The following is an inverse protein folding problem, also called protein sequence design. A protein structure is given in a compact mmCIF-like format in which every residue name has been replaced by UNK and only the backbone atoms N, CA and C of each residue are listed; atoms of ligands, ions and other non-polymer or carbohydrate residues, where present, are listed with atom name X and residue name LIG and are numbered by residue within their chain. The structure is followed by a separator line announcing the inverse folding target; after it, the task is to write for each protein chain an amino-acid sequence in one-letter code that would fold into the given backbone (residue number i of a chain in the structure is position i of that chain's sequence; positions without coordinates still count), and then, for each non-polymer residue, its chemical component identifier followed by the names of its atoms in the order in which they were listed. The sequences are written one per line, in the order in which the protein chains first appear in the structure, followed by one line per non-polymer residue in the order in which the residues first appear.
data_IF_354967943725
#
_entry.id   IF_354967943725
#
_cell.length_a   1.000
_cell.length_b   1.000
_cell.length_c   1.000
_cell.angle_alpha   90.00
_cell.angle_beta   90.00
_cell.angle_gamma   90.00
#
_symmetry.space_group_name_H-M   'P 1'
#
loop_
_entity.id
_entity.type
_entity.pdbx_description
1 polymer ?
#
# COMPACT_ATOMS: atom_id res chain seq x y z
N UNK A 1 -21.12 -9.18 7.23
CA UNK A 1 -20.79 -8.16 7.99
C UNK A 1 -19.58 -7.78 7.31
N UNK A 2 -20.17 -6.36 6.71
CA UNK A 2 -19.22 -5.77 5.42
C UNK A 2 -17.81 -5.00 6.08
N UNK A 3 -16.45 -6.18 5.83
CA UNK A 3 -14.84 -5.47 6.14
C UNK A 3 -15.27 -4.12 5.52
N UNK A 4 -14.75 -2.88 6.84
CA UNK A 4 -14.82 -1.52 6.12
C UNK A 4 -13.78 -1.16 4.76
N UNK A 5 -14.87 -0.93 3.73
CA UNK A 5 -15.20 -0.47 2.55
C UNK A 5 -14.39 0.57 2.13
N UNK A 6 -14.54 1.61 2.89
CA UNK A 6 -14.01 3.42 3.22
C UNK A 6 -12.63 3.42 3.01
N UNK A 7 -12.19 3.68 1.66
CA UNK A 7 -10.89 3.88 1.26
C UNK A 7 -10.89 5.08 0.22
N UNK A 8 -9.72 6.02 0.25
CA UNK A 8 -9.12 6.79 -1.42
C UNK A 8 -8.54 5.65 -2.29
N UNK A 9 -8.59 6.13 -2.92
CA UNK A 9 -8.01 4.57 -4.04
C UNK A 9 -6.95 5.43 -5.19
N UNK A 10 -5.65 5.46 -4.79
CA UNK A 10 -4.62 6.06 -6.02
C UNK A 10 -4.11 5.33 -6.78
N UNK A 11 -3.41 5.74 -7.51
CA UNK A 11 -3.08 5.13 -8.85
C UNK A 11 -1.70 5.54 -9.84
N UNK A 12 -1.13 5.14 -10.22
CA UNK A 12 0.30 5.70 -11.29
C UNK A 12 -0.53 4.98 -12.40
N UNK A 13 -1.68 4.83 -12.68
CA UNK A 13 -2.11 3.99 -14.57
C UNK A 13 -2.08 3.03 -14.67
N UNK A 14 -1.52 1.91 -13.74
CA UNK A 14 -1.20 0.85 -13.82
C UNK A 14 -1.72 -0.21 -12.82
N UNK A 15 -1.13 0.27 -11.77
CA UNK A 15 -1.22 0.11 -10.26
C UNK A 15 -1.83 0.84 -8.91
N UNK A 16 -2.26 0.08 -7.85
CA UNK A 16 -2.88 0.89 -7.15
C UNK A 16 -2.98 0.62 -5.63
N UNK A 17 -3.17 1.95 -5.09
CA UNK A 17 -3.28 1.90 -3.29
C UNK A 17 -4.91 2.35 -2.92
N UNK A 18 -4.78 1.36 -1.87
CA UNK A 18 -5.84 1.60 -0.98
C UNK A 18 -5.67 2.52 -0.04
N UNK A 19 -6.16 3.32 0.00
CA UNK A 19 -5.82 4.13 1.32
C UNK A 19 -7.12 3.44 2.54
N UNK A 20 -7.08 3.14 3.55
CA UNK A 20 -8.09 2.62 4.04
C UNK A 20 -8.71 3.92 5.51
N UNK A 21 -9.85 3.87 5.80
CA UNK A 21 -9.83 5.02 6.55
C UNK A 21 -9.51 4.54 8.20
N UNK A 22 -9.36 3.33 8.32
CA UNK A 22 -8.91 2.48 9.49
C UNK A 22 -7.40 2.69 10.00
N UNK A 23 -6.38 3.08 8.46
CA UNK A 23 -4.97 3.61 8.40
C UNK A 23 -4.34 2.12 8.12
N UNK A 24 -4.68 1.26 7.52
CA UNK A 24 -4.24 0.23 6.69
C UNK A 24 -4.00 0.92 5.00
N UNK A 25 -2.86 0.21 4.62
CA UNK A 25 -2.86 0.73 3.17
C UNK A 25 -2.41 -0.19 2.44
N UNK A 26 -3.50 -0.91 1.65
CA UNK A 26 -2.97 -1.87 0.64
C UNK A 26 -2.45 -1.60 -0.74
N UNK A 27 -1.32 -1.81 -0.88
CA UNK A 27 -0.61 -1.94 -2.42
C UNK A 27 -1.32 -2.80 -3.40
N UNK A 28 -1.68 -3.21 -4.75
CA UNK A 28 -1.73 -3.89 -5.64
C UNK A 28 -1.78 -3.79 -6.62
N UNK A 29 -1.40 -4.89 -7.49
CA UNK A 29 -1.34 -4.65 -9.00
C UNK A 29 -2.32 -6.15 -9.55
N UNK A 30 -2.59 -5.73 -10.81
CA UNK A 30 -3.34 -7.58 -11.15
C UNK A 30 -2.36 -7.68 -12.77
N UNK A 31 -0.97 -7.15 -12.63
CA UNK A 31 0.04 -8.41 -13.86
C UNK A 31 0.92 -8.14 -13.27
N UNK A 32 1.50 -8.53 -11.97
CA UNK A 32 2.94 -8.63 -11.07
C UNK A 32 2.69 -8.64 -9.57
N UNK A 33 3.67 -9.53 -9.41
CA UNK A 33 3.79 -10.14 -7.54
C UNK A 33 4.61 -8.70 -7.03
N UNK A 34 4.79 -8.32 -5.91
CA UNK A 34 4.84 -7.45 -5.16
C UNK A 34 6.34 -7.81 -4.70
N UNK A 35 7.76 -7.48 -4.67
CA UNK A 35 8.82 -7.11 -3.79
C UNK A 35 8.90 -6.37 -3.15
N UNK A 36 9.19 -6.45 -1.84
CA UNK A 36 9.49 -5.66 -1.16
C UNK A 36 11.31 -5.31 -1.14
N UNK A 37 11.72 -4.12 -1.37
CA UNK A 37 12.81 -3.96 -2.08
C UNK A 37 13.82 -3.26 -1.01
N UNK A 38 13.31 -2.84 0.00
CA UNK A 38 13.83 -1.79 1.34
C UNK A 38 12.74 -1.75 2.56
N UNK A 39 13.20 -1.44 3.46
CA UNK A 39 12.28 -1.11 4.99
C UNK A 39 13.18 -0.25 5.40
N UNK A 40 13.02 0.75 6.61
CA UNK A 40 13.56 1.57 6.76
C UNK A 40 13.18 2.94 7.71
N UNK A 41 13.46 3.75 8.32
CA UNK A 41 13.15 4.49 9.27
C UNK A 41 13.42 5.87 8.45
N UNK A 42 12.83 6.47 8.41
CA UNK A 42 12.83 8.10 7.38
C UNK A 42 12.84 8.66 9.07
N UNK A 43 14.30 9.16 9.51
CA UNK A 43 14.83 10.08 10.31
C UNK A 43 13.95 9.88 11.66
N UNK A 44 13.59 10.68 12.94
CA UNK A 44 13.39 10.24 14.41
C UNK A 44 12.00 10.23 14.28
N UNK A 45 11.42 9.88 12.93
CA UNK A 45 10.02 10.00 13.09
C UNK A 45 9.18 9.07 12.51
N UNK A 46 9.60 8.09 11.91
CA UNK A 46 8.44 6.79 11.78
C UNK A 46 9.18 6.25 10.54
N UNK A 47 8.31 4.79 9.88
CA UNK A 47 9.16 3.68 9.05
C UNK A 47 8.13 4.06 7.61
N UNK A 48 9.08 3.58 7.02
CA UNK A 48 8.41 2.93 5.27
C UNK A 48 8.84 2.13 4.98
N UNK A 49 8.23 1.58 3.78
CA UNK A 49 8.50 0.68 3.17
C UNK A 49 8.67 0.45 1.33
N UNK A 50 9.48 0.47 0.88
CA UNK A 50 9.60 0.57 -0.95
C UNK A 50 9.43 -0.77 -1.24
N UNK A 51 8.35 -1.03 -2.16
CA UNK A 51 7.78 -1.65 -2.85
C UNK A 51 7.99 -1.98 -4.22
N UNK A 52 8.79 -2.72 -4.74
CA UNK A 52 9.00 -2.88 -6.14
C UNK A 52 8.34 -4.00 -7.09
N UNK A 53 8.32 -3.70 -8.41
CA UNK A 53 7.52 -4.51 -9.24
C UNK A 53 8.51 -6.03 -9.17
N UNK A 54 7.99 -6.97 -9.00
CA UNK A 54 8.65 -8.44 -8.63
C UNK A 54 8.07 -9.16 -10.27
N UNK A 55 7.50 -10.71 -10.24
CA UNK A 55 7.38 -11.82 -10.77
C UNK A 55 5.72 -11.07 -11.61
N UNK A 56 6.25 -10.95 -12.82
CA UNK A 56 5.41 -10.75 -13.88
C UNK A 56 4.49 -12.09 -13.72
N UNK A 57 2.85 -11.48 -13.67
CA UNK A 57 1.89 -12.75 -13.82
C UNK A 57 1.36 -12.82 -14.96
N UNK A 58 1.41 -13.91 -15.72
CA UNK A 58 1.02 -14.85 -17.40
C UNK A 58 -0.61 -14.85 -17.27
N UNK A 59 -1.29 -14.51 -15.96
CA UNK A 59 -2.88 -14.72 -16.35
C UNK A 59 -3.29 -13.06 -16.20
N UNK A 60 -4.26 -13.23 -17.57
CA UNK A 60 -5.15 -11.90 -17.20
C UNK A 60 -5.71 -11.75 -16.23
N UNK A 61 -5.83 -10.93 -15.45
CA UNK A 61 -6.64 -9.90 -14.38
C UNK A 61 -8.12 -10.28 -14.86
N UNK A 62 -8.85 -9.38 -14.00
CA UNK A 62 -10.30 -9.91 -13.96
C UNK A 62 -10.69 -8.46 -15.12
N UNK A 63 -11.59 -8.43 -16.13
CA UNK A 63 -11.99 -7.46 -17.44
C UNK A 63 -13.31 -6.95 -16.75
N UNK A 64 -13.29 -6.02 -16.60
CA UNK A 64 -14.31 -5.31 -15.86
C UNK A 64 -14.38 -4.13 -16.23
N UNK A 65 -15.89 -2.88 -15.34
CA UNK A 65 -15.81 -1.46 -14.87
C UNK A 65 -14.91 -1.56 -13.83
N UNK A 66 -13.98 -0.37 -13.81
CA UNK A 66 -12.90 0.01 -12.50
C UNK A 66 -13.42 0.85 -11.91
N UNK A 67 -13.61 0.91 -10.79
CA UNK A 67 -13.79 1.69 -9.76
C UNK A 67 -12.67 2.87 -9.99
N UNK A 68 -13.16 4.25 -10.78
CA UNK A 68 -12.05 5.38 -10.78
C UNK A 68 -11.01 6.09 -9.39
N UNK A 69 -10.10 5.73 -10.15
CA UNK A 69 -8.99 6.40 -8.65
C UNK A 69 -9.27 8.03 -8.43
N UNK A 70 -9.30 8.37 -7.12
CA UNK A 70 -9.34 9.67 -6.29
C UNK A 70 -8.25 10.52 -6.84
N UNK A 71 -7.51 9.74 -7.11
CA UNK A 71 -6.32 10.40 -7.70
C UNK A 71 -5.03 9.37 -8.91
N UNK A 72 -4.78 9.85 -9.35
CA UNK A 72 -3.84 9.19 -10.58
C UNK A 72 -2.63 9.88 -11.03
N UNK A 73 -1.36 9.45 -10.78
CA UNK A 73 -0.26 10.19 -11.56
C UNK A 73 0.13 9.54 -12.31
N UNK A 74 0.65 10.37 -13.46
CA UNK A 74 1.95 9.52 -15.12
C UNK A 74 3.13 8.95 -14.49
N UNK A 75 3.13 8.16 -14.57
CA UNK A 75 5.15 7.21 -14.45
C UNK A 75 5.92 7.70 -15.94
N UNK A 76 7.06 7.58 -15.67
CA UNK A 76 8.08 8.14 -16.81
C UNK A 76 9.01 7.12 -16.43
N UNK A 77 9.47 5.72 -17.17
CA UNK A 77 10.52 4.90 -16.57
C UNK A 77 12.01 5.82 -17.07
N UNK A 78 12.06 6.71 -18.05
CA UNK A 78 13.09 7.07 -18.18
C UNK A 78 13.55 8.25 -16.98
N UNK A 79 13.06 8.11 -16.35
CA UNK A 79 13.26 9.02 -14.96
C UNK A 79 13.74 8.07 -13.36
N UNK A 80 13.45 6.74 -13.70
CA UNK A 80 14.29 6.01 -12.77
C UNK A 80 13.44 5.89 -11.23
N UNK A 81 14.14 5.86 -10.16
CA UNK A 81 13.56 5.78 -9.07
C UNK A 81 13.21 7.06 -8.20
N UNK A 82 12.81 8.26 -9.33
CA UNK A 82 12.54 9.48 -9.01
C UNK A 82 11.14 9.79 -8.48
N UNK A 83 10.56 10.75 -7.53
CA UNK A 83 9.30 10.49 -7.28
C UNK A 83 8.25 11.17 -8.41
N UNK A 84 7.55 10.16 -8.65
CA UNK A 84 6.43 11.00 -9.60
C UNK A 84 5.57 11.93 -9.32
N UNK A 85 4.59 11.10 -7.74
CA UNK A 85 4.13 11.86 -6.91
C UNK A 85 4.00 11.61 -5.48
N UNK A 86 4.02 12.47 -4.64
CA UNK A 86 3.60 12.20 -3.15
C UNK A 86 2.32 12.48 -2.31
N UNK A 87 1.42 11.80 -2.19
CA UNK A 87 0.43 11.98 -1.22
C UNK A 87 0.34 11.71 0.43
N UNK A 88 -0.59 12.52 0.67
CA UNK A 88 -0.07 12.05 2.12
C UNK A 88 -1.76 11.94 2.77
N UNK A 89 -1.65 11.75 4.11
CA UNK A 89 -2.96 11.80 4.77
C UNK A 89 -2.94 12.81 5.84
N UNK A 90 -3.65 13.26 6.44
CA UNK A 90 -3.65 13.59 7.85
C UNK A 90 -3.64 12.75 8.93
N UNK A 91 -3.98 11.53 9.04
CA UNK A 91 -2.92 10.61 9.90
C UNK A 91 -1.82 10.28 9.76
N UNK A 92 -1.00 10.99 9.24
CA UNK A 92 0.35 10.94 8.70
C UNK A 92 0.97 9.76 7.82
N UNK A 93 -0.07 8.56 7.54
CA UNK A 93 0.51 7.97 6.56
C UNK A 93 1.10 9.15 4.71
N UNK A 94 2.27 8.39 4.30
CA UNK A 94 2.25 8.70 2.93
C UNK A 94 2.45 7.99 2.06
N UNK A 95 2.72 8.18 1.06
CA UNK A 95 2.85 7.08 -0.41
C UNK A 95 3.22 8.20 -1.20
N UNK A 96 4.63 7.55 -1.64
CA UNK A 96 5.08 7.88 -2.87
C UNK A 96 4.96 7.23 -4.09
N UNK A 97 4.35 7.31 -4.92
CA UNK A 97 4.77 6.54 -6.32
C UNK A 97 6.06 7.04 -7.09
N UNK A 98 7.15 6.19 -7.71
CA UNK A 98 7.92 6.17 -8.07
C UNK A 98 7.42 6.31 -9.68
N UNK A 99 8.92 6.63 -10.17
CA UNK A 99 8.89 6.59 -12.47
C UNK A 99 9.28 4.93 -12.48
N UNK A 100 9.97 4.17 -11.51
CA UNK A 100 10.26 3.35 -12.38
C UNK A 100 8.93 2.13 -11.58
N UNK A 101 7.90 2.31 -11.26
CA UNK A 101 7.01 1.52 -11.03
C UNK A 101 6.83 1.06 -9.22
N UNK A 102 8.11 1.96 -8.67
CA UNK A 102 8.22 1.42 -7.47
C UNK A 102 7.06 1.92 -6.40
N UNK A 103 6.55 1.80 -5.14
CA UNK A 103 5.73 2.46 -4.36
C UNK A 103 6.46 2.64 -3.03
N UNK A 104 6.64 3.17 -2.72
CA UNK A 104 7.20 3.71 -1.19
C UNK A 104 5.70 4.27 -0.71
N UNK A 105 5.18 3.44 0.77
CA UNK A 105 4.54 3.48 1.66
C UNK A 105 5.26 4.16 2.88
N UNK A 106 4.75 4.71 3.99
CA UNK A 106 5.10 5.14 5.26
C UNK A 106 4.57 5.79 6.29
N UNK A 107 4.68 5.93 7.23
CA UNK A 107 3.77 7.13 8.06
C UNK A 107 4.62 7.76 8.92
N UNK A 108 4.89 9.17 9.17
CA UNK A 108 5.61 9.56 9.94
C UNK A 108 4.76 10.31 11.22
N UNK A 109 5.07 8.95 11.91
CA UNK A 109 4.67 9.15 13.56
C UNK A 109 4.48 7.65 14.26
N UNK A 110 4.46 6.64 13.31
CA UNK A 110 4.37 5.25 13.48
C UNK A 110 5.22 3.68 12.67
N UNK A 111 5.60 4.03 13.44
CA UNK A 111 6.24 2.16 13.10
C UNK A 111 5.23 1.04 12.35
N UNK A 112 6.05 0.45 11.55
CA UNK A 112 5.35 -0.57 10.84
C UNK A 112 5.13 -1.78 11.43
N UNK A 113 4.09 -1.89 11.96
CA UNK A 113 3.60 -3.42 12.90
C UNK A 113 3.85 -4.56 11.83
N UNK A 114 3.51 -4.46 10.46
CA UNK A 114 4.33 -5.35 9.90
C UNK A 114 3.50 -5.52 8.28
N UNK A 115 3.64 -6.19 7.48
CA UNK A 115 3.23 -6.54 5.79
C UNK A 115 2.29 -7.59 6.03
N UNK A 116 1.53 -7.64 5.07
CA UNK A 116 1.07 -8.94 4.53
C UNK A 116 1.05 -9.47 3.03
N UNK A 117 1.99 -9.88 2.47
CA UNK A 117 2.17 -10.30 0.71
C UNK A 117 1.59 -10.95 0.38
N UNK A 118 0.49 -10.73 -0.83
CA UNK A 118 -0.66 -11.45 -1.11
C UNK A 118 -0.45 -11.87 -2.53
N UNK A 119 -0.35 -13.36 -2.82
CA UNK A 119 -0.05 -13.41 -4.29
C UNK A 119 -1.47 -14.24 -5.10
N UNK A 120 -1.49 -14.83 -5.85
CA UNK A 120 -3.19 -15.31 -6.43
C UNK A 120 -3.09 -16.61 -6.84
N UNK A 121 -3.98 -17.79 -6.35
CA UNK A 121 -3.66 -18.88 -6.88
C UNK A 121 -4.32 -19.18 -8.45
N UNK A 122 -3.54 -19.57 -8.88
CA UNK A 122 -3.66 -20.40 -10.02
C UNK A 122 -4.95 -20.56 -10.54
N UNK A 123 -6.02 -20.07 -11.46
CA UNK A 123 -6.93 -20.54 -11.56
C UNK A 123 -8.25 -19.68 -10.99
N UNK A 124 -8.08 -19.13 -9.95
CA UNK A 124 -9.13 -18.09 -9.63
C UNK A 124 -9.47 -17.04 -10.06
N UNK A 125 -10.22 -16.72 -10.30
CA UNK A 125 -10.83 -14.73 -10.97
C UNK A 125 -10.69 -14.50 -9.40
N UNK A 126 -9.76 -13.72 -8.65
CA UNK A 126 -9.51 -12.34 -7.72
C UNK A 126 -9.20 -11.16 -8.79
N UNK A 127 -9.65 -10.37 -8.16
CA UNK A 127 -9.97 -8.82 -8.67
C UNK A 127 -8.41 -8.06 -8.77
N UNK A 128 -7.37 -9.06 -8.01
CA UNK A 128 -6.48 -8.48 -7.55
C UNK A 128 -5.00 -9.22 -7.62
N UNK A 129 -4.20 -9.22 -8.40
CA UNK A 129 -2.90 -9.70 -8.36
C UNK A 129 -2.11 -10.18 -8.11
N UNK A 130 -1.28 -9.82 -7.50
CA UNK A 130 -0.31 -9.40 -6.32
C UNK A 130 -0.57 -8.44 -5.46
N UNK A 131 -0.45 -8.37 -4.04
CA UNK A 131 -0.67 -7.20 -3.15
C UNK A 131 0.28 -7.22 -1.96
N UNK A 132 0.21 -5.99 -1.55
CA UNK A 132 1.24 -5.72 0.17
C UNK A 132 0.09 -5.44 0.50
N UNK A 133 -0.74 -5.58 2.19
CA UNK A 133 -0.92 -5.08 2.87
C UNK A 133 -0.16 -4.40 4.21
N UNK A 134 -0.05 -3.51 4.57
CA UNK A 134 0.91 -2.89 5.40
C UNK A 134 -0.11 -2.22 6.57
N UNK A 135 0.30 -2.37 7.91
CA UNK A 135 0.11 -2.02 9.31
C UNK A 135 0.89 -1.45 10.00
N UNK A 136 0.21 -0.04 10.67
CA UNK A 136 1.16 0.32 11.46
C UNK A 136 0.32 0.43 13.10
N UNK A 137 1.55 0.58 13.78
CA UNK A 137 1.29 0.64 15.12
C UNK A 137 1.72 1.96 16.01
N UNK A 138 1.04 2.12 17.00
CA UNK A 138 0.80 3.48 18.05
C UNK A 138 -0.21 4.18 17.51
N UNK A 139 -0.04 5.49 18.36
CA UNK A 139 -1.22 6.58 18.24
C UNK A 139 -0.72 7.55 16.92
N UNK A 140 -1.93 8.21 16.36
CA UNK A 140 -1.38 9.39 15.25
C UNK A 140 -1.07 10.51 15.55
N UNK A 141 -0.15 10.72 15.32
CA UNK A 141 1.04 11.72 15.75
C UNK A 141 1.42 12.46 15.09
N UNK A 142 0.46 13.17 13.78
CA UNK A 142 0.74 13.90 12.91
C UNK A 142 1.86 15.38 13.57
N UNK A 143 3.41 15.10 13.51
CA UNK A 143 4.19 16.37 13.91
C UNK A 143 4.09 17.29 12.79
N UNK A 144 4.17 17.05 11.96
CA UNK A 144 4.06 18.50 10.53
C UNK A 144 3.79 17.52 9.13
N UNK A 145 3.62 18.59 8.67
CA UNK A 145 2.60 18.66 7.25
C UNK A 145 3.96 18.06 6.13
N UNK A 146 4.02 16.91 5.46
CA UNK A 146 4.90 16.53 4.83
C UNK A 146 4.26 17.43 2.93
N UNK A 147 5.08 17.88 2.08
CA UNK A 147 4.96 18.05 0.97
C UNK A 147 4.39 17.25 0.37
N UNK A 148 3.44 17.71 -0.34
CA UNK A 148 2.46 16.86 -1.37
C UNK A 148 2.11 17.01 -2.18
N UNK A 149 1.84 16.73 -3.45
CA UNK A 149 0.68 16.67 -4.71
C UNK A 149 -0.51 16.64 -4.42
N UNK A 150 -0.71 15.79 -3.27
CA UNK A 150 -2.79 15.46 -3.31
C UNK A 150 -2.43 14.87 -1.44
N UNK A 151 -3.34 15.91 -1.02
CA UNK A 151 -3.77 15.23 0.16
C UNK A 151 -5.30 14.85 1.03
N UNK A 152 -5.45 13.50 1.62
CA UNK A 152 -6.23 12.64 1.96
C UNK A 152 -7.02 13.27 2.91
N UNK A 153 -7.94 13.35 3.31
CA UNK A 153 -9.09 13.54 4.68
C UNK A 153 -9.38 12.10 5.45
N UNK A 154 -8.08 11.73 6.07
CA UNK A 154 -8.92 10.02 6.84
C UNK A 154 -9.92 10.50 7.62
N UNK A 155 -11.07 9.94 7.95
CA UNK A 155 -11.89 10.76 8.91
C UNK A 155 -11.36 9.98 10.76
N UNK A 156 -11.86 10.14 11.70
CA UNK A 156 -11.56 9.63 13.11
C UNK A 156 -11.75 7.82 12.69
N UNK A 157 -10.37 7.51 13.20
CA UNK A 157 -10.00 5.91 12.87
C UNK A 157 -11.32 5.25 13.45
N UNK A 158 -11.63 4.46 12.17
CA UNK A 158 -12.55 3.33 12.82
C UNK A 158 -11.32 2.33 13.56
N UNK A 159 -12.05 1.01 14.11
CA UNK A 159 -11.52 0.11 14.80
C UNK A 159 -10.83 -0.78 14.07
N UNK A 160 -9.62 -1.31 14.03
CA UNK A 160 -8.92 -1.95 13.64
C UNK A 160 -9.14 -3.12 13.33
N UNK A 161 -9.73 -3.62 11.64
CA UNK A 161 -9.45 -4.46 11.17
C UNK A 161 -8.77 -5.36 11.15
N UNK A 162 -9.18 -6.65 11.02
CA UNK A 162 -8.64 -7.85 11.20
C UNK A 162 -7.60 -8.05 9.90
N UNK A 163 -6.56 -8.70 10.14
CA UNK A 163 -5.33 -8.82 9.43
C UNK A 163 -5.82 -10.28 8.71
N UNK A 164 -6.84 -10.40 7.33
CA UNK A 164 -7.38 -11.58 6.74
C UNK A 164 -6.83 -11.18 4.92
N UNK A 165 -7.03 -12.15 4.43
CA UNK A 165 -6.95 -12.52 3.46
C UNK A 165 -7.89 -12.39 2.34
N UNK A 166 -7.78 -11.75 1.42
CA UNK A 166 -9.10 -11.30 0.53
C UNK A 166 -9.37 -12.37 -0.22
N UNK A 167 -10.45 -12.79 -0.44
CA UNK A 167 -10.65 -14.18 -1.50
C UNK A 167 -9.86 -14.20 -2.71
N UNK A 168 -9.50 -15.77 -2.75
CA UNK A 168 -8.71 -16.20 -3.74
C UNK A 168 -7.38 -15.35 -4.31
N UNK A 169 -6.26 -14.85 -2.47
CA UNK A 169 -5.31 -14.55 -2.11
C UNK A 169 -5.10 -15.55 -1.82
N UNK A 170 -3.62 -15.63 -1.87
CA UNK A 170 -3.18 -16.74 -0.90
C UNK A 170 -1.56 -15.94 0.08
N UNK A 171 -1.02 -16.14 1.06
CA UNK A 171 -0.27 -15.52 2.03
C UNK A 171 1.34 -15.66 1.54
N UNK A 172 2.33 -14.87 1.26
CA UNK A 172 3.24 -15.23 0.42
C UNK A 172 4.47 -14.71 1.81
N UNK A 173 4.74 -15.49 2.32
CA UNK A 173 5.54 -15.50 3.61
C UNK A 173 6.97 -14.75 3.14
N UNK A 174 7.85 -15.32 2.52
CA UNK A 174 8.98 -14.79 1.90
C UNK A 174 9.10 -12.52 2.14
N UNK A 175 10.11 -12.21 2.68
CA UNK A 175 10.45 -10.57 2.61
C UNK A 175 9.30 -9.75 3.08
N UNK A 176 8.81 -10.12 3.90
CA UNK A 176 7.74 -9.55 5.05
C UNK A 176 8.49 -8.90 6.02
N UNK A 177 7.94 -7.47 5.91
CA UNK A 177 8.24 -6.86 7.37
C UNK A 177 7.45 -6.94 8.80
N UNK A 178 8.30 -7.34 9.46
CA UNK A 178 7.07 -7.95 11.15
C UNK A 178 6.73 -9.06 10.98
N UNK A 179 5.74 -9.49 11.77
CA UNK A 179 5.26 -8.73 12.70
C UNK A 179 6.54 -8.37 13.97
N UNK A 180 6.77 -7.24 14.17
CA UNK A 180 7.55 -7.30 15.41
C UNK A 180 6.69 -7.41 16.45
N UNK A 181 6.82 -8.48 17.32
CA UNK A 181 6.45 -9.40 18.29
C UNK A 181 5.55 -8.08 19.03
N UNK A 182 4.23 -8.02 20.01
CA UNK A 182 4.06 -7.58 20.72
C UNK A 182 4.68 -8.54 22.32
N UNK A 183 5.57 -7.67 22.60
CA UNK A 183 6.63 -8.62 24.33
C UNK A 183 5.59 -8.25 24.52
N UNK A 184 4.75 -9.14 25.24
CA UNK A 184 4.04 -9.97 26.67
C UNK A 184 5.24 -9.70 27.36
#
# INVERSE_FOLDING_TARGET
MAPNSDRYLLSNGADRVSLFYDGRVKVWSRSHLWTILESGRHNALGEFVRIGVGQQLDVRGPIGAREKPHFTTSIDPTLGGAAASTITADNSTFVVFHHDGSITVGNDGRDIEGTFNGGREVGIESGRGGSVMIFFSGSYRCKSARRSDYHVLIPVPEGRSRREVYPGEYEIMEGKVGPRGVID
#
